data_IF_610447356619
#
_entry.id   IF_610447356619
#
_cell.length_a   1.000
_cell.length_b   1.000
_cell.length_c   1.000
_cell.angle_alpha   90.00
_cell.angle_beta   90.00
_cell.angle_gamma   90.00
#
_symmetry.space_group_name_H-M   'P 1'
#
loop_
_entity.id
_entity.type
_entity.pdbx_description
1 polymer ?
#
# COMPACT_ATOMS: atom_id res chain seq x y z
N UNK A 1 2.27 -7.52 -23.06
CA UNK A 1 2.61 -7.85 -21.55
C UNK A 1 3.44 -6.63 -21.45
N UNK A 2 2.84 -5.64 -20.69
CA UNK A 2 3.77 -4.31 -20.54
C UNK A 2 4.55 -4.49 -19.77
N UNK A 3 5.73 -4.53 -20.06
CA UNK A 3 6.83 -4.74 -18.84
C UNK A 3 7.63 -2.95 -19.27
N UNK A 4 6.87 -2.35 -17.99
CA UNK A 4 7.63 -1.01 -18.03
C UNK A 4 9.24 -0.73 -18.30
N UNK A 5 9.57 -0.26 -19.16
CA UNK A 5 11.05 0.06 -19.72
C UNK A 5 12.00 -0.44 -18.68
N UNK A 6 13.22 -0.82 -17.98
CA UNK A 6 13.83 -0.72 -16.85
C UNK A 6 15.00 0.38 -16.56
N UNK A 7 14.21 1.61 -16.74
CA UNK A 7 14.15 3.19 -16.96
C UNK A 7 14.84 3.81 -15.32
N UNK A 8 15.21 4.93 -15.51
CA UNK A 8 15.44 5.42 -14.29
C UNK A 8 14.76 5.40 -12.98
N UNK A 9 13.70 5.55 -13.47
CA UNK A 9 12.33 5.55 -12.51
C UNK A 9 12.39 4.12 -12.03
N UNK A 10 12.55 2.96 -12.16
CA UNK A 10 12.99 1.37 -11.76
C UNK A 10 14.04 1.83 -10.80
N UNK A 11 15.31 2.38 -10.52
CA UNK A 11 16.17 2.94 -10.41
C UNK A 11 16.04 3.62 -8.91
N UNK A 12 15.14 4.89 -8.79
CA UNK A 12 14.56 5.58 -8.25
C UNK A 12 13.72 4.86 -7.37
N UNK A 13 12.96 3.97 -7.57
CA UNK A 13 11.82 3.33 -6.61
C UNK A 13 13.04 2.47 -6.17
N UNK A 14 14.01 1.68 -6.33
CA UNK A 14 14.74 0.88 -5.66
C UNK A 14 15.50 1.59 -4.57
N UNK A 15 15.93 2.65 -4.82
CA UNK A 15 16.46 3.79 -3.63
C UNK A 15 15.94 4.08 -2.63
N UNK A 16 14.64 4.41 -3.13
CA UNK A 16 13.36 4.76 -1.95
C UNK A 16 13.45 3.18 -1.42
N UNK A 17 13.44 2.35 -1.45
CA UNK A 17 12.76 1.30 -1.09
C UNK A 17 13.87 1.04 0.11
N UNK A 18 15.26 0.91 -0.69
CA UNK A 18 16.69 0.53 -0.23
C UNK A 18 16.82 1.46 1.22
N UNK A 19 17.00 2.51 1.18
CA UNK A 19 17.19 4.02 1.96
C UNK A 19 15.71 3.94 3.14
N UNK A 20 15.04 3.96 2.57
CA UNK A 20 13.61 4.21 3.64
C UNK A 20 12.68 3.09 4.37
N UNK A 21 13.13 1.43 2.99
CA UNK A 21 11.98 0.58 3.63
C UNK A 21 13.14 0.00 4.07
N UNK A 22 14.46 -0.44 3.30
CA UNK A 22 15.48 -1.59 3.87
C UNK A 22 16.26 -0.71 4.63
N UNK A 23 16.28 -0.02 4.98
CA UNK A 23 17.05 0.77 6.20
C UNK A 23 17.50 -0.08 7.40
N UNK A 24 18.71 -0.53 7.66
CA UNK A 24 19.32 -1.48 9.21
C UNK A 24 17.86 -1.47 9.52
N UNK A 25 17.71 -0.22 9.98
CA UNK A 25 16.87 0.18 11.40
C UNK A 25 15.49 -0.59 11.05
N UNK A 26 15.02 -0.99 10.33
CA UNK A 26 13.97 -1.37 9.92
C UNK A 26 13.43 -2.59 9.68
N UNK A 27 14.85 -2.95 8.64
CA UNK A 27 14.78 -4.91 8.80
C UNK A 27 15.51 -5.38 10.07
N UNK A 28 15.83 -4.53 11.44
CA UNK A 28 15.84 -5.32 12.33
C UNK A 28 14.90 -5.38 13.27
N UNK A 29 13.60 -4.71 12.63
CA UNK A 29 12.17 -4.80 13.16
C UNK A 29 11.17 -5.98 13.02
N UNK A 30 12.06 -6.42 11.36
CA UNK A 30 10.73 -7.07 10.65
C UNK A 30 11.03 -8.50 10.64
N UNK A 31 10.01 -9.86 10.91
CA UNK A 31 10.17 -11.20 11.01
C UNK A 31 11.22 -11.63 9.93
N UNK A 32 11.73 -12.82 10.49
CA UNK A 32 12.38 -13.56 9.89
C UNK A 32 11.45 -13.70 8.21
N UNK A 33 10.24 -14.14 8.51
CA UNK A 33 9.67 -14.94 7.42
C UNK A 33 8.95 -13.21 6.29
N UNK A 34 8.84 -12.21 6.48
CA UNK A 34 8.71 -10.94 6.14
C UNK A 34 9.53 -10.82 5.64
N UNK A 35 10.85 -10.92 5.98
CA UNK A 35 12.69 -10.41 5.53
C UNK A 35 12.81 -11.10 3.64
N UNK A 36 11.61 -12.26 4.27
CA UNK A 36 12.09 -13.22 3.01
C UNK A 36 10.75 -13.29 1.71
N UNK A 37 9.71 -12.63 2.62
CA UNK A 37 8.86 -11.98 1.26
C UNK A 37 9.10 -10.70 0.41
N UNK A 38 9.53 -9.68 1.63
CA UNK A 38 10.22 -8.54 0.77
C UNK A 38 11.20 -8.66 0.43
N UNK A 39 12.37 -9.59 -0.10
CA UNK A 39 13.42 -10.17 -0.54
C UNK A 39 13.29 -10.53 -2.50
N UNK A 40 11.70 -11.04 -2.10
CA UNK A 40 11.22 -11.53 -3.54
C UNK A 40 10.61 -10.17 -4.37
N UNK A 41 10.23 -9.54 -3.49
CA UNK A 41 9.60 -7.72 -3.65
C UNK A 41 10.76 -6.80 -4.56
N UNK A 42 12.16 -7.19 -3.98
CA UNK A 42 13.12 -6.04 -4.17
C UNK A 42 14.28 -7.00 -4.87
N UNK A 43 14.91 -6.32 -6.07
CA UNK A 43 16.38 -6.99 -6.88
C UNK A 43 15.56 -7.41 -8.41
N UNK A 44 16.12 -8.23 -8.49
CA UNK A 44 15.73 -8.62 -9.88
C UNK A 44 14.53 -9.86 -10.36
N UNK A 45 14.48 -10.27 -8.76
CA UNK A 45 13.16 -11.17 -9.10
C UNK A 45 11.48 -10.09 -8.90
N UNK A 46 11.68 -9.29 -8.61
CA UNK A 46 10.47 -7.97 -8.12
C UNK A 46 9.28 -8.60 -9.28
N UNK A 47 8.12 -8.70 -8.22
CA UNK A 47 6.97 -8.43 -9.37
C UNK A 47 6.49 -7.92 -10.15
N UNK A 48 6.67 -7.85 -11.13
CA UNK A 48 6.51 -6.93 -12.82
C UNK A 48 5.38 -6.11 -12.66
N UNK A 49 4.06 -6.18 -12.00
CA UNK A 49 3.01 -5.68 -11.53
C UNK A 49 3.75 -4.41 -10.51
N UNK A 50 4.48 -4.75 -10.05
CA UNK A 50 4.47 -3.16 -8.74
C UNK A 50 4.63 -1.53 -9.53
N UNK A 51 5.19 -1.73 -10.25
CA UNK A 51 4.89 -0.52 -10.93
C UNK A 51 3.24 0.50 -11.05
N UNK A 52 2.86 -0.96 -12.02
CA UNK A 52 1.28 -0.25 -12.02
C UNK A 52 0.54 -0.41 -10.98
N UNK A 53 0.82 -1.04 -9.80
CA UNK A 53 0.29 -1.27 -8.51
C UNK A 53 0.52 -0.43 -7.63
N UNK A 54 1.32 0.43 -7.77
CA UNK A 54 1.83 1.74 -7.01
C UNK A 54 0.86 2.87 -7.97
N UNK A 55 0.90 3.09 -8.99
CA UNK A 55 0.15 3.98 -9.94
C UNK A 55 -1.23 3.60 -9.96
N UNK A 56 -2.04 2.49 -9.44
CA UNK A 56 -3.19 2.27 -9.26
C UNK A 56 -3.52 2.97 -7.91
N UNK A 57 -2.42 2.64 -7.08
CA UNK A 57 -2.72 2.81 -5.36
C UNK A 57 -2.70 4.29 -5.30
N UNK A 58 -2.09 5.03 -5.72
CA UNK A 58 -2.55 6.37 -5.78
C UNK A 58 -3.51 7.13 -6.33
N UNK A 59 -3.78 6.50 -7.90
CA UNK A 59 -5.28 7.12 -8.51
C UNK A 59 -6.40 6.86 -7.28
N UNK A 60 -6.14 5.63 -6.65
CA UNK A 60 -8.05 4.93 -6.50
C UNK A 60 -7.75 6.01 -5.05
N UNK A 61 -6.31 6.21 -3.97
CA UNK A 61 -6.27 7.26 -2.82
C UNK A 61 -6.83 7.85 -3.72
N UNK A 62 -6.69 8.96 -4.10
CA UNK A 62 -6.77 10.28 -4.98
C UNK A 62 -8.48 10.20 -5.48
N UNK A 63 -8.88 9.46 -5.53
CA UNK A 63 -10.52 9.24 -5.91
C UNK A 63 -11.17 8.86 -4.51
N UNK A 64 -10.86 8.40 -4.20
CA UNK A 64 -11.49 7.77 -2.50
C UNK A 64 -11.63 9.44 -1.80
N UNK A 65 -10.31 9.75 -1.96
CA UNK A 65 -10.10 11.30 -0.81
C UNK A 65 -11.28 12.18 -1.75
N UNK A 66 -10.91 12.58 -3.01
CA UNK A 66 -11.69 13.26 -3.33
C UNK A 66 -13.29 12.78 -3.26
N UNK A 67 -13.62 12.45 -3.69
CA UNK A 67 -15.10 11.46 -3.45
C UNK A 67 -15.86 11.49 -1.85
N UNK A 68 -15.34 11.15 -1.30
CA UNK A 68 -15.94 10.39 -0.02
C UNK A 68 -14.93 10.90 1.52
N UNK A 69 -16.10 11.54 2.06
CA UNK A 69 -15.36 11.89 3.60
C UNK A 69 -15.88 10.15 4.42
N UNK A 70 -14.30 9.66 4.87
CA UNK A 70 -14.38 8.68 5.00
C UNK A 70 -14.75 8.88 7.56
N UNK A 71 -15.23 8.47 8.08
CA UNK A 71 -15.99 8.34 9.31
C UNK A 71 -15.41 7.25 9.77
N UNK A 72 -14.94 7.25 11.08
CA UNK A 72 -14.54 5.88 11.86
C UNK A 72 -16.37 6.29 12.92
N UNK A 73 -16.77 4.73 13.08
CA UNK A 73 -17.90 4.47 13.41
C UNK A 73 -17.66 4.66 15.20
N UNK A 74 -16.47 4.69 15.80
CA UNK A 74 -16.59 5.24 17.12
C UNK A 74 -15.16 6.10 16.75
N UNK A 75 -14.96 7.37 17.12
CA UNK A 75 -13.80 7.91 17.68
C UNK A 75 -13.16 7.37 18.54
N UNK A 76 -12.86 6.76 18.27
CA UNK A 76 -11.67 5.76 19.23
C UNK A 76 -10.51 4.96 18.52
N UNK A 77 -9.32 4.75 19.09
CA UNK A 77 -8.35 4.29 18.61
C UNK A 77 -8.47 3.23 17.79
N UNK A 78 -8.41 2.95 16.58
CA UNK A 78 -8.44 1.54 15.72
C UNK A 78 -7.58 0.81 15.70
N UNK A 79 -8.25 -0.30 15.92
CA UNK A 79 -6.99 -1.35 16.43
C UNK A 79 -6.56 -1.84 14.76
N UNK A 80 -5.12 -1.77 14.60
CA UNK A 80 -4.67 -2.06 13.12
C UNK A 80 -3.72 -3.44 13.45
N UNK A 81 -4.01 -4.30 14.76
CA UNK A 81 -3.04 -5.36 14.60
C UNK A 81 -3.38 -6.36 13.17
N UNK A 82 -2.51 -6.67 12.97
CA UNK A 82 -1.94 -7.75 11.95
C UNK A 82 -2.41 -9.33 12.14
N UNK A 83 -2.66 -10.16 11.01
CA UNK A 83 -2.41 -11.20 11.11
C UNK A 83 -0.97 -11.77 10.40
N UNK A 84 -0.38 -12.82 11.20
CA UNK A 84 0.69 -13.23 10.73
C UNK A 84 1.03 -13.90 9.93
N UNK A 85 1.17 -13.58 8.60
CA UNK A 85 0.95 -14.62 7.43
C UNK A 85 1.51 -13.74 6.03
N UNK A 86 2.09 -14.84 4.84
CA UNK A 86 3.13 -14.19 3.83
C UNK A 86 2.15 -12.55 3.20
N UNK A 87 1.09 -12.83 3.33
CA UNK A 87 0.16 -10.96 2.82
C UNK A 87 -0.32 -10.65 4.49
N UNK A 88 0.06 -9.54 4.51
CA UNK A 88 -0.81 -8.40 5.53
C UNK A 88 -2.10 -8.07 5.26
N UNK A 89 -2.62 -8.80 6.24
CA UNK A 89 -4.12 -8.73 6.61
C UNK A 89 -3.97 -8.16 8.19
N UNK A 90 -5.11 -7.40 8.46
CA UNK A 90 -5.78 -6.78 9.22
C UNK A 90 -6.49 -8.61 10.03
N UNK A 91 -6.04 -8.06 11.35
CA UNK A 91 -6.78 -9.18 12.51
C UNK A 91 -7.85 -8.92 12.23
N UNK A 92 -8.82 -7.63 12.98
CA UNK A 92 -9.82 -7.46 12.52
C UNK A 92 -10.17 -6.26 11.74
N UNK A 93 -11.69 -7.27 10.91
CA UNK A 93 -12.58 -6.34 10.23
C UNK A 93 -12.30 -4.80 10.78
N UNK A 94 -11.43 -3.66 9.73
CA UNK A 94 -12.05 -2.14 9.71
C UNK A 94 -13.40 -1.61 9.61
N UNK A 95 -14.19 -1.02 10.06
CA UNK A 95 -15.31 -0.45 9.76
C UNK A 95 -15.56 0.73 9.77
N UNK A 96 -15.37 1.73 8.51
CA UNK A 96 -16.00 2.69 8.21
C UNK A 96 -17.42 2.63 7.41
N UNK A 97 -17.64 4.36 8.20
CA UNK A 97 -18.39 4.82 7.32
C UNK A 97 -17.84 5.35 6.38
N UNK A 98 -18.27 5.25 4.83
CA UNK A 98 -18.10 6.66 3.49
C UNK A 98 -19.41 7.06 3.23
N UNK A 99 -19.41 8.50 3.50
CA UNK A 99 -20.63 9.50 3.25
C UNK A 99 -19.77 10.47 1.53
N UNK A 100 -20.54 10.00 0.47
CA UNK A 100 -19.69 11.16 -0.86
C UNK A 100 -19.97 12.47 -0.16
N UNK A 101 -18.90 13.48 -1.19
CA UNK A 101 -19.12 14.63 -0.22
C UNK A 101 -19.75 15.57 -1.53
N UNK A 102 -20.78 15.07 -2.87
CA UNK A 102 -21.18 15.95 -3.79
C UNK A 102 -22.57 14.84 -3.73
N UNK A 103 -23.86 15.78 -3.66
CA UNK A 103 -25.03 15.12 -3.76
C UNK A 103 -25.00 14.15 -4.99
N UNK A 104 -26.00 13.20 -4.61
CA UNK A 104 -26.57 11.91 -5.58
C UNK A 104 -26.67 12.80 -7.49
N UNK A 105 -27.11 13.54 -7.35
CA UNK A 105 -28.07 14.56 -8.13
C UNK A 105 -27.15 15.14 -9.16
N UNK A 106 -25.66 14.97 -8.96
CA UNK A 106 -24.97 15.21 -9.94
C UNK A 106 -23.98 14.37 -10.28
N UNK A 107 -24.28 12.69 -10.52
CA UNK A 107 -23.72 11.36 -10.90
C UNK A 107 -24.19 10.64 -11.87
N UNK A 108 -25.77 11.83 -12.21
CA UNK A 108 -26.75 11.07 -13.39
C UNK A 108 -25.61 10.96 -14.59
#
# INVERSE_FOLDING_TARGET
MGFTPFGTYWREIRKIATVELFSARRIGMLKPAELRAFAIWVGRRSCPGVGLALQVMHLTLARILQAFELKTHSNVGVNLEECSGILLSMMHPLQVLMAPRLPSELYD
#
